data_IF_891883280508
#
_entry.id   IF_891883280508
#
_cell.length_a   1.000
_cell.length_b   1.000
_cell.length_c   1.000
_cell.angle_alpha   90.00
_cell.angle_beta   90.00
_cell.angle_gamma   90.00
#
_symmetry.space_group_name_H-M   'P 1'
#
loop_
_entity.id
_entity.type
_entity.pdbx_description
1 polymer ?
#
# COMPACT_ATOMS: atom_id res chain seq x y z
N UNK A 1 31.42 -15.19 -15.91
CA UNK A 1 32.78 -15.32 -16.00
C UNK A 1 34.27 -14.17 -15.74
N UNK A 2 33.40 -12.82 -16.31
CA UNK A 2 34.71 -11.96 -15.67
C UNK A 2 34.61 -11.72 -14.11
N UNK A 3 34.11 -12.08 -13.68
CA UNK A 3 33.94 -11.59 -12.14
C UNK A 3 34.29 -13.14 -11.35
N UNK A 4 34.71 -14.20 -12.15
CA UNK A 4 35.03 -15.51 -11.49
C UNK A 4 34.16 -16.53 -10.67
N UNK A 5 32.52 -15.99 -11.05
CA UNK A 5 31.84 -16.94 -10.77
C UNK A 5 31.34 -18.52 -12.02
N UNK A 6 31.22 -19.46 -10.63
CA UNK A 6 31.28 -20.85 -11.23
C UNK A 6 29.62 -20.73 -11.94
N UNK A 7 29.65 -22.60 -12.67
CA UNK A 7 28.30 -22.58 -13.03
C UNK A 7 26.96 -22.95 -11.93
N UNK A 8 27.18 -23.50 -10.92
CA UNK A 8 26.46 -23.61 -9.32
C UNK A 8 27.24 -22.70 -8.43
N UNK A 9 27.17 -21.52 -9.02
CA UNK A 9 27.34 -20.66 -7.36
C UNK A 9 26.56 -20.04 -7.17
N UNK A 10 26.01 -19.71 -5.93
CA UNK A 10 25.10 -19.52 -5.74
C UNK A 10 25.09 -17.88 -5.08
N UNK A 11 23.71 -16.90 -5.92
CA UNK A 11 24.03 -15.48 -5.73
C UNK A 11 23.14 -15.25 -5.22
N UNK A 12 23.46 -14.35 -4.04
CA UNK A 12 22.36 -12.94 -3.35
C UNK A 12 21.71 -12.23 -4.45
N UNK A 13 20.38 -11.84 -4.84
CA UNK A 13 19.49 -11.28 -5.59
C UNK A 13 18.62 -10.04 -3.90
N UNK A 14 19.48 -9.04 -4.14
CA UNK A 14 19.33 -8.10 -3.01
C UNK A 14 18.84 -6.62 -3.77
N UNK A 15 18.09 -5.72 -3.18
CA UNK A 15 18.02 -4.17 -3.38
C UNK A 15 18.76 -3.37 -3.21
N UNK A 16 20.19 -3.41 -4.13
CA UNK A 16 21.05 -2.81 -3.96
C UNK A 16 21.15 -1.11 -3.55
N UNK A 17 20.11 -0.68 -4.38
CA UNK A 17 20.24 1.21 -4.14
C UNK A 17 18.83 1.32 -3.44
N UNK A 18 18.65 1.93 -2.87
CA UNK A 18 17.69 2.46 -2.00
C UNK A 18 16.70 3.57 -2.52
N UNK A 19 16.35 3.86 -3.58
CA UNK A 19 15.96 4.39 -4.23
C UNK A 19 14.88 3.81 -5.16
N UNK A 20 13.13 3.29 -4.39
CA UNK A 20 12.71 2.65 -5.06
C UNK A 20 11.50 3.50 -5.90
N UNK A 21 12.15 4.00 -7.04
CA UNK A 21 10.93 4.17 -8.18
C UNK A 21 9.63 3.58 -8.33
N UNK A 22 8.45 4.25 -8.42
CA UNK A 22 7.08 4.27 -9.01
C UNK A 22 6.90 2.41 -8.14
N UNK A 23 6.49 2.61 -6.85
CA UNK A 23 6.52 1.24 -6.54
C UNK A 23 4.99 1.15 -6.33
N UNK A 24 4.69 0.19 -6.91
CA UNK A 24 2.85 0.41 -7.26
C UNK A 24 2.13 -1.10 -7.12
N UNK A 25 1.24 -1.01 -6.55
CA UNK A 25 0.46 -2.25 -5.53
C UNK A 25 -0.04 -2.89 -6.47
N UNK A 26 -0.57 -2.07 -7.64
CA UNK A 26 -1.25 -2.81 -9.11
C UNK A 26 -0.19 -3.73 -10.09
N UNK A 27 0.85 -3.83 -10.15
CA UNK A 27 1.61 -4.10 -11.16
C UNK A 27 3.15 -4.87 -10.28
N UNK A 28 3.30 -4.41 -9.27
CA UNK A 28 4.53 -4.52 -8.56
C UNK A 28 4.58 -6.02 -7.30
N UNK A 29 3.02 -6.74 -7.26
CA UNK A 29 3.05 -7.76 -5.89
C UNK A 29 4.28 -8.61 -5.79
N UNK A 30 5.28 -8.94 -6.75
CA UNK A 30 6.31 -9.54 -6.85
C UNK A 30 7.68 -8.29 -6.30
N UNK A 31 7.67 -7.30 -6.91
CA UNK A 31 8.79 -6.53 -6.30
C UNK A 31 8.65 -6.24 -5.07
N UNK A 32 7.18 -5.93 -4.83
CA UNK A 32 7.10 -5.34 -3.33
C UNK A 32 6.87 -6.60 -1.91
N UNK A 33 6.85 -7.69 -2.14
CA UNK A 33 6.95 -9.13 -1.80
C UNK A 33 8.59 -9.01 -1.26
N UNK A 34 9.16 -8.84 -2.40
CA UNK A 34 10.55 -9.51 -2.32
C UNK A 34 11.48 -7.79 -1.22
N UNK A 35 11.16 -7.08 -1.83
CA UNK A 35 11.27 -5.59 -1.01
C UNK A 35 10.83 -5.54 0.97
N UNK A 36 9.67 -6.10 0.71
CA UNK A 36 9.02 -6.49 1.98
C UNK A 36 10.05 -7.63 2.76
N UNK A 37 10.53 -8.40 2.05
CA UNK A 37 11.46 -9.76 2.95
C UNK A 37 12.64 -9.13 3.38
N UNK A 38 13.14 -8.11 2.13
CA UNK A 38 15.15 -7.66 2.36
C UNK A 38 14.59 -7.28 4.00
N UNK A 39 13.52 -5.70 3.69
CA UNK A 39 13.13 -5.10 5.14
C UNK A 39 13.11 -5.59 6.62
N UNK A 40 12.02 -6.90 6.40
CA UNK A 40 12.16 -7.83 7.56
C UNK A 40 12.90 -8.32 8.02
N UNK A 41 13.80 -8.80 7.14
CA UNK A 41 15.03 -9.37 7.96
C UNK A 41 16.29 -8.67 7.84
N UNK A 42 16.05 -7.35 7.44
CA UNK A 42 16.80 -6.08 7.93
C UNK A 42 16.49 -6.01 9.46
N UNK A 43 15.34 -5.77 9.46
CA UNK A 43 14.81 -5.78 11.04
C UNK A 43 14.79 -6.69 11.79
N UNK A 44 14.82 -8.01 11.82
CA UNK A 44 14.69 -9.13 12.67
C UNK A 44 16.27 -9.31 12.80
N UNK A 45 17.18 -9.20 12.00
CA UNK A 45 17.97 -9.53 12.18
C UNK A 45 18.96 -8.42 12.89
N UNK A 46 18.39 -7.05 12.93
CA UNK A 46 19.55 -5.98 13.49
C UNK A 46 20.36 -5.40 12.80
N UNK A 47 20.04 -5.20 11.48
CA UNK A 47 21.06 -4.84 10.29
C UNK A 47 20.86 -3.33 10.66
N UNK A 48 19.42 -3.15 10.56
CA UNK A 48 18.90 -1.65 10.81
C UNK A 48 18.27 -1.12 12.51
N UNK A 49 18.64 -0.53 13.17
CA UNK A 49 18.05 -0.14 14.52
C UNK A 49 17.10 0.31 14.26
N UNK A 50 15.50 -0.10 14.91
CA UNK A 50 14.48 0.58 15.17
C UNK A 50 14.00 1.00 17.02
N UNK A 51 13.49 2.10 17.23
CA UNK A 51 12.55 1.95 18.56
C UNK A 51 11.85 0.65 18.72
N UNK A 52 11.47 0.56 19.95
CA UNK A 52 10.81 -0.52 21.03
C UNK A 52 9.63 -0.48 19.96
N UNK A 53 8.94 1.05 20.08
CA UNK A 53 7.42 1.04 19.37
C UNK A 53 7.38 1.11 18.28
N UNK A 54 8.47 1.27 17.20
CA UNK A 54 8.54 0.73 15.72
C UNK A 54 8.23 -0.77 15.82
N UNK A 55 9.45 -1.46 16.70
CA UNK A 55 8.87 -2.86 16.38
C UNK A 55 8.09 -3.54 16.73
N UNK A 56 7.06 -2.77 17.38
CA UNK A 56 5.53 -3.54 17.88
C UNK A 56 4.95 -3.08 16.70
N UNK A 57 5.16 -2.11 15.42
CA UNK A 57 4.34 -1.91 14.42
C UNK A 57 4.85 -2.74 13.48
N UNK A 58 6.40 -2.97 12.92
CA UNK A 58 6.44 -4.03 12.09
C UNK A 58 5.96 -5.29 12.67
N UNK A 59 5.96 -5.66 13.94
CA UNK A 59 5.54 -7.20 14.45
C UNK A 59 4.24 -7.17 13.91
N UNK A 60 3.71 -5.98 14.39
CA UNK A 60 1.88 -5.88 14.36
C UNK A 60 1.79 -6.19 12.51
N UNK A 61 2.18 -5.99 11.89
CA UNK A 61 2.63 -5.66 10.03
C UNK A 61 2.90 -7.15 9.79
N UNK A 62 3.84 -7.78 10.12
CA UNK A 62 4.20 -9.40 10.28
C UNK A 62 3.48 -10.18 10.29
N UNK A 63 2.87 -9.76 11.54
CA UNK A 63 1.62 -10.73 11.80
C UNK A 63 0.38 -10.65 10.98
N UNK A 64 -0.29 -9.73 10.92
CA UNK A 64 -1.37 -9.07 10.14
C UNK A 64 -0.89 -9.87 8.74
N UNK A 65 0.61 -9.62 7.92
CA UNK A 65 0.90 -10.06 6.63
C UNK A 65 0.66 -11.82 6.36
N UNK A 66 1.31 -12.49 7.75
CA UNK A 66 1.40 -13.77 7.72
C UNK A 66 -0.22 -14.72 8.04
N UNK A 67 -0.90 -13.73 8.79
CA UNK A 67 -2.61 -14.12 9.01
C UNK A 67 -3.25 -14.16 7.39
N UNK A 68 -2.66 -13.54 6.29
CA UNK A 68 -3.62 -12.91 5.15
C UNK A 68 -2.90 -13.90 4.23
N UNK A 69 -1.50 -14.18 3.93
CA UNK A 69 -0.75 -15.09 3.36
C UNK A 69 -1.41 -16.25 3.46
N UNK A 70 -1.34 -17.05 4.44
CA UNK A 70 -1.92 -18.41 4.95
C UNK A 70 -3.23 -18.65 4.47
N UNK A 71 -4.30 -17.62 3.99
CA UNK A 71 -5.36 -17.42 4.11
C UNK A 71 -5.57 -17.86 2.88
N UNK A 72 -4.49 -16.77 2.20
CA UNK A 72 -4.62 -17.31 0.42
C UNK A 72 -4.24 -18.56 0.02
N UNK A 73 -3.11 -19.23 0.90
CA UNK A 73 -2.33 -20.65 0.15
C UNK A 73 -3.77 -21.98 0.44
N UNK A 74 -4.58 -21.29 1.33
CA UNK A 74 -6.01 -22.33 1.53
C UNK A 74 -6.50 -22.11 0.79
N UNK A 75 -6.82 -21.69 0.02
CA UNK A 75 -7.42 -21.87 -0.94
C UNK A 75 -6.98 -22.27 -2.76
N UNK A 76 -5.81 -22.60 -2.80
CA UNK A 76 -4.94 -23.35 -3.86
C UNK A 76 -4.62 -24.74 -4.14
N UNK A 77 -5.81 -25.30 -3.32
CA UNK A 77 -5.51 -26.71 -2.93
C UNK A 77 -7.04 -27.89 -2.76
N UNK A 78 -8.04 -26.80 -2.82
CA UNK A 78 -9.20 -27.66 -3.86
C UNK A 78 -9.70 -27.26 -4.70
N UNK A 79 -9.03 -28.39 -5.41
CA UNK A 79 -9.36 -28.30 -6.85
C UNK A 79 -11.23 -27.68 -7.64
N UNK A 80 -11.43 -26.54 -7.15
CA UNK A 80 -12.85 -25.94 -6.98
C UNK A 80 -12.95 -25.15 -8.15
N UNK A 81 -12.22 -24.61 -9.07
CA UNK A 81 -12.24 -24.23 -10.35
C UNK A 81 -13.29 -24.83 -11.65
N UNK A 82 -13.45 -25.99 -11.62
CA UNK A 82 -14.24 -26.60 -12.88
C UNK A 82 -15.87 -26.88 -12.07
N UNK A 83 -16.05 -27.06 -10.80
CA UNK A 83 -16.98 -27.70 -10.12
C UNK A 83 -18.28 -26.74 -9.73
N UNK A 84 -18.01 -26.02 -9.37
CA UNK A 84 -18.90 -24.32 -8.79
C UNK A 84 -19.40 -23.55 -10.07
N UNK A 85 -18.33 -23.64 -11.20
CA UNK A 85 -19.02 -22.84 -12.14
C UNK A 85 -19.99 -23.78 -13.10
N UNK A 86 -19.67 -25.29 -12.74
CA UNK A 86 -20.86 -26.53 -13.86
C UNK A 86 -22.03 -25.73 -12.06
N UNK A 87 -22.06 -26.23 -11.01
CA UNK A 87 -22.96 -26.13 -10.47
C UNK A 87 -23.44 -24.76 -10.63
N UNK A 88 -22.94 -23.49 -10.77
CA UNK A 88 -23.66 -22.29 -10.62
C UNK A 88 -24.61 -21.55 -12.08
N UNK A 89 -23.43 -22.78 -13.33
CA UNK A 89 -24.24 -22.59 -14.36
C UNK A 89 -25.64 -23.60 -15.13
N UNK A 90 -25.65 -24.95 -13.95
CA UNK A 90 -26.74 -25.12 -13.72
C UNK A 90 -27.27 -24.40 -12.77
N UNK A 91 -27.33 -23.79 -12.05
CA UNK A 91 -28.86 -22.71 -11.30
C UNK A 91 -29.15 -22.35 -12.13
N UNK A 92 -28.04 -21.40 -13.14
CA UNK A 92 -28.37 -20.26 -14.11
C UNK A 92 -29.45 -21.23 -15.15
N UNK A 93 -29.35 -22.33 -15.64
CA UNK A 93 -30.34 -23.53 -16.59
C UNK A 93 -31.16 -23.38 -16.25
N UNK A 94 -31.42 -24.06 -14.63
CA UNK A 94 -32.81 -24.20 -13.71
C UNK A 94 -34.00 -23.24 -13.49
N UNK A 95 -33.41 -21.78 -13.71
CA UNK A 95 -34.20 -21.07 -13.43
C UNK A 95 -34.79 -20.39 -14.93
N UNK A 96 -34.14 -21.15 -15.87
CA UNK A 96 -34.40 -20.31 -17.14
C UNK A 96 -35.77 -21.57 -17.67
N UNK A 97 -36.09 -22.27 -17.17
CA UNK A 97 -36.94 -23.08 -17.51
C UNK A 97 -38.09 -23.30 -16.81
N UNK A 98 -38.40 -22.97 -15.58
CA UNK A 98 -39.90 -23.00 -14.95
C UNK A 98 -40.38 -21.99 -15.01
N UNK A 99 -41.67 -21.84 -16.79
CA UNK A 99 -42.56 -20.74 -17.03
C UNK A 99 -43.77 -21.74 -15.69
N UNK A 100 -44.03 -20.42 -15.24
CA UNK A 100 -45.41 -20.57 -14.39
C UNK A 100 -45.75 -19.83 -13.73
N UNK A 101 -46.53 -18.94 -13.78
CA UNK A 101 -47.26 -18.23 -12.82
C UNK A 101 -46.91 -16.97 -12.51
N UNK A 102 -47.45 -15.90 -13.28
CA UNK A 102 -47.33 -14.30 -12.78
C UNK A 102 -48.82 -14.12 -12.78
N UNK A 103 -49.38 -13.48 -11.34
CA UNK A 103 -50.75 -12.98 -11.24
C UNK A 103 -50.14 -11.64 -10.32
N UNK A 104 -51.14 -10.67 -10.44
CA UNK A 104 -50.97 -9.62 -9.67
C UNK A 104 -50.29 -8.73 -9.37
N UNK A 105 -49.48 -7.61 -9.01
CA UNK A 105 -50.70 -6.46 -9.10
C UNK A 105 -49.53 -5.21 -10.19
N UNK A 106 -50.82 -4.91 -11.03
CA UNK A 106 -50.24 -3.59 -11.51
C UNK A 106 -50.15 -2.67 -10.34
N UNK A 107 -49.31 -1.95 -9.91
CA UNK A 107 -49.01 -0.66 -8.93
C UNK A 107 -48.61 0.46 -10.43
N UNK A 108 -49.39 1.81 -10.26
CA UNK A 108 -49.32 2.86 -10.55
C UNK A 108 -47.96 3.15 -11.61
N UNK A 109 -47.79 3.19 -13.04
CA UNK A 109 -46.89 3.70 -13.81
C UNK A 109 -46.47 5.32 -13.44
N UNK A 110 -47.05 6.46 -12.42
CA UNK A 110 -47.22 7.80 -12.64
C UNK A 110 -46.07 8.19 -11.42
N UNK A 111 -45.50 7.25 -10.38
CA UNK A 111 -44.91 7.93 -9.51
C UNK A 111 -43.51 7.54 -9.46
N UNK A 112 -42.83 8.74 -9.82
CA UNK A 112 -40.75 8.64 -9.93
C UNK A 112 -40.90 8.10 -8.51
N UNK A 113 -40.18 6.70 -8.65
CA UNK A 113 -39.09 6.21 -7.22
C UNK A 113 -38.17 7.28 -6.29
N UNK A 114 -38.85 7.52 -5.48
CA UNK A 114 -37.51 8.42 -3.98
C UNK A 114 -37.22 7.47 -3.60
N UNK A 115 -36.32 7.76 -2.97
CA UNK A 115 -35.23 7.00 -1.91
C UNK A 115 -34.79 8.22 -1.23
N UNK A 116 -35.23 8.42 0.33
CA UNK A 116 -35.15 9.09 1.10
C UNK A 116 -34.57 9.03 3.06
N UNK A 117 -33.46 8.67 2.99
CA UNK A 117 -32.55 9.06 4.44
C UNK A 117 -31.72 9.23 4.61
N UNK A 118 -31.72 9.28 6.42
CA UNK A 118 -30.25 9.99 6.92
C UNK A 118 -29.54 8.81 6.98
N UNK A 119 -28.39 10.02 6.42
CA UNK A 119 -26.77 9.40 5.66
C UNK A 119 -25.79 10.04 6.46
N UNK A 120 -24.74 9.55 6.50
CA UNK A 120 -23.01 10.34 6.89
C UNK A 120 -22.61 10.83 6.00
N UNK A 121 -22.50 12.18 6.26
CA UNK A 121 -21.48 12.58 4.65
C UNK A 121 -20.04 13.17 5.09
N UNK A 122 -18.98 12.60 4.25
CA UNK A 122 -17.72 13.22 4.35
C UNK A 122 -17.09 13.55 2.97
N UNK A 123 -16.36 14.82 3.45
CA UNK A 123 -15.79 15.66 2.41
C UNK A 123 -14.89 15.66 2.82
N UNK A 124 -13.42 15.65 1.45
CA UNK A 124 -12.35 15.73 2.05
C UNK A 124 -11.90 17.48 1.50
N UNK A 125 -11.69 18.20 2.58
CA UNK A 125 -11.35 19.68 2.75
C UNK A 125 -9.92 20.05 2.83
N UNK A 126 -9.11 20.63 1.99
CA UNK A 126 -7.64 21.07 2.50
C UNK A 126 -7.03 20.66 3.51
N UNK A 127 -8.17 21.99 4.62
CA UNK A 127 -7.50 22.44 6.18
C UNK A 127 -8.70 22.18 7.06
N UNK A 128 -9.01 20.95 7.35
CA UNK A 128 -9.69 21.07 8.59
C UNK A 128 -9.98 18.86 8.90
N UNK A 129 -10.11 19.33 10.19
CA UNK A 129 -10.18 17.68 10.61
C UNK A 129 -11.66 16.72 10.06
N UNK A 130 -11.10 15.65 10.00
CA UNK A 130 -12.36 14.59 9.26
C UNK A 130 -12.63 13.94 9.99
N UNK A 131 -14.20 14.40 9.80
CA UNK A 131 -15.75 13.87 10.22
C UNK A 131 -16.80 13.89 9.69
N UNK A 132 -17.81 12.80 9.69
CA UNK A 132 -18.39 12.74 9.00
C UNK A 132 -19.59 13.46 9.95
N UNK A 133 -20.43 13.99 9.14
CA UNK A 133 -21.81 14.55 9.44
C UNK A 133 -22.79 13.84 8.97
N UNK A 134 -24.09 13.94 10.02
CA UNK A 134 -25.17 13.55 9.34
C UNK A 134 -25.94 14.30 8.79
N UNK A 135 -26.79 14.18 7.60
CA UNK A 135 -27.55 14.60 6.93
C UNK A 135 -29.03 14.07 6.40
N UNK A 136 -30.01 14.53 6.09
CA UNK A 136 -31.39 14.06 5.26
C UNK A 136 -30.93 13.88 3.60
N UNK A 137 -31.10 12.98 3.07
CA UNK A 137 -30.21 12.64 1.41
C UNK A 137 -31.64 11.95 0.78
N UNK A 138 -32.07 12.83 -0.20
CA UNK A 138 -33.05 12.26 -0.87
C UNK A 138 -32.29 11.96 -2.43
N UNK A 139 -32.75 10.83 -2.85
CA UNK A 139 -32.25 10.60 -4.50
C UNK A 139 -33.82 10.55 -5.43
N UNK A 140 -33.86 11.13 -6.26
CA UNK A 140 -34.86 11.12 -6.91
C UNK A 140 -34.17 11.11 -8.61
N UNK A 141 -34.45 10.25 -9.48
CA UNK A 141 -34.21 10.37 -11.24
C UNK A 141 -32.78 9.74 -11.43
N UNK A 142 -31.92 10.68 -11.36
CA UNK A 142 -30.13 10.62 -11.81
C UNK A 142 -29.08 11.49 -10.32
N UNK A 143 -30.36 11.87 -9.45
CA UNK A 143 -29.81 12.84 -8.40
C UNK A 143 -29.91 12.58 -7.10
N UNK A 144 -28.85 13.16 -6.25
CA UNK A 144 -28.59 13.15 -4.95
C UNK A 144 -28.79 14.38 -4.51
N UNK A 145 -29.55 14.93 -3.14
CA UNK A 145 -30.34 16.19 -2.76
C UNK A 145 -30.10 15.60 -1.56
N UNK A 146 -29.66 16.44 -0.69
CA UNK A 146 -29.30 16.39 0.68
C UNK A 146 -29.52 17.36 1.43
N UNK A 147 -30.10 17.47 2.90
CA UNK A 147 -30.39 18.41 3.31
C UNK A 147 -30.30 18.48 4.96
N UNK A 148 -30.26 20.02 5.96
CA UNK A 148 -29.39 19.87 7.35
C UNK A 148 -30.19 18.67 8.03
N UNK A 149 -31.91 18.56 7.98
CA UNK A 149 -32.96 17.24 8.68
C UNK A 149 -33.86 17.33 7.56
N UNK A 150 -34.58 16.47 8.08
CA UNK A 150 -35.69 15.85 7.10
C UNK A 150 -37.08 17.16 7.02
N UNK A 151 -37.21 18.03 8.21
CA UNK A 151 -38.14 18.99 7.92
C UNK A 151 -37.77 19.81 7.24
N UNK A 152 -36.48 20.22 6.49
CA UNK A 152 -36.21 21.27 5.82
C UNK A 152 -36.14 20.43 3.68
N UNK A 153 -36.61 19.39 4.04
CA UNK A 153 -36.80 18.53 2.58
C UNK A 153 -37.67 19.38 1.83
N UNK A 154 -38.21 20.10 1.99
CA UNK A 154 -39.41 21.11 1.20
C UNK A 154 -39.12 22.02 0.40
N UNK A 155 -37.63 22.74 1.23
CA UNK A 155 -36.84 23.93 1.34
C UNK A 155 -35.68 23.58 0.35
N UNK A 156 -34.78 24.65 -0.26
CA UNK A 156 -33.56 24.75 -1.10
C UNK A 156 -32.76 23.64 -0.21
N UNK A 157 -32.35 22.66 -1.06
CA UNK A 157 -31.22 21.67 -0.42
C UNK A 157 -30.00 22.09 -0.52
N UNK A 158 -28.91 21.70 0.48
CA UNK A 158 -27.63 22.09 0.70
C UNK A 158 -26.42 22.07 -0.20
N UNK A 159 -27.54 20.71 -1.70
CA UNK A 159 -26.89 20.86 -2.36
C UNK A 159 -27.57 19.60 -3.24
N UNK A 160 -27.17 19.73 -4.52
CA UNK A 160 -27.96 19.19 -5.25
C UNK A 160 -27.28 18.58 -6.36
N UNK A 161 -26.94 17.11 -6.48
CA UNK A 161 -25.67 16.80 -7.60
C UNK A 161 -26.43 15.99 -8.50
N UNK A 162 -25.76 15.58 -9.67
CA UNK A 162 -26.21 14.78 -10.94
C UNK A 162 -25.27 13.22 -10.82
N UNK A 163 -25.62 12.54 -10.89
CA UNK A 163 -24.19 11.23 -10.99
C UNK A 163 -24.59 10.27 -11.81
N UNK A 164 -25.10 11.41 -13.16
CA UNK A 164 -24.81 10.53 -14.68
C UNK A 164 -22.90 10.64 -15.00
N UNK A 165 -22.48 9.84 -15.40
CA UNK A 165 -20.71 9.60 -15.33
C UNK A 165 -20.34 9.86 -14.47
N UNK A 166 -20.86 9.57 -12.99
CA UNK A 166 -19.88 9.43 -12.07
C UNK A 166 -19.35 8.08 -11.66
N UNK A 167 -18.29 7.62 -11.34
CA UNK A 167 -17.61 6.30 -10.36
C UNK A 167 -17.95 6.43 -9.25
N UNK A 168 -19.21 4.91 -9.07
CA UNK A 168 -19.08 4.63 -7.83
C UNK A 168 -18.72 3.54 -7.43
N UNK A 169 -17.87 3.72 -6.58
CA UNK A 169 -17.10 2.93 -5.64
C UNK A 169 -17.70 2.39 -3.98
N UNK A 170 -17.94 1.22 -4.00
CA UNK A 170 -17.91 0.37 -2.45
C UNK A 170 -16.58 0.76 -1.71
N UNK A 171 -17.34 0.99 -0.37
CA UNK A 171 -16.04 1.08 0.97
C UNK A 171 -17.21 0.60 2.18
N UNK A 172 -17.33 -0.86 1.79
CA UNK A 172 -17.96 -2.06 2.97
C UNK A 172 -16.67 -2.95 3.47
N UNK A 173 -17.21 -2.83 4.89
CA UNK A 173 -16.95 -4.42 5.66
C UNK A 173 -17.70 -4.43 6.11
N UNK A 174 -18.40 -5.83 5.93
CA UNK A 174 -19.61 -6.29 6.71
C UNK A 174 -19.05 -6.51 8.15
N UNK A 175 -18.58 -7.26 8.68
CA UNK A 175 -17.96 -7.45 9.53
C UNK A 175 -17.66 -5.73 10.76
N UNK A 176 -17.22 -5.09 9.83
CA UNK A 176 -16.45 -4.09 10.94
C UNK A 176 -18.30 -3.24 11.29
N UNK A 177 -18.80 -3.32 10.26
CA UNK A 177 -20.36 -2.50 10.37
C UNK A 177 -20.43 -1.11 9.32
N UNK A 178 -19.38 -1.28 8.49
CA UNK A 178 -18.98 -0.30 7.41
C UNK A 178 -19.98 -0.55 6.45
N UNK A 179 -20.64 0.16 6.11
CA UNK A 179 -21.16 0.62 4.59
C UNK A 179 -21.20 2.10 4.00
N UNK A 180 -19.92 2.10 3.52
CA UNK A 180 -19.70 3.39 2.67
C UNK A 180 -19.78 3.29 1.02
N UNK A 181 -20.13 3.97 0.66
CA UNK A 181 -20.34 4.40 -0.75
C UNK A 181 -19.36 5.71 -1.28
N UNK A 182 -18.09 5.74 -1.97
CA UNK A 182 -17.55 6.70 -2.46
C UNK A 182 -18.27 7.23 -3.65
N UNK A 183 -17.86 8.54 -4.25
CA UNK A 183 -19.14 9.00 -5.20
C UNK A 183 -17.89 10.06 -5.31
N UNK A 184 -17.52 9.54 -6.73
CA UNK A 184 -16.42 10.51 -7.69
C UNK A 184 -17.29 11.47 -9.03
N UNK A 185 -17.61 12.47 -8.63
CA UNK A 185 -18.34 13.17 -9.78
C UNK A 185 -17.79 13.94 -10.56
N UNK A 186 -18.04 14.00 -11.98
CA UNK A 186 -17.15 14.66 -13.14
C UNK A 186 -18.00 16.25 -12.83
N UNK A 187 -17.12 17.37 -12.69
CA UNK A 187 -17.35 19.11 -12.46
C UNK A 187 -16.48 19.59 -13.56
N UNK A 188 -16.79 20.44 -13.98
CA UNK A 188 -16.01 21.49 -14.94
C UNK A 188 -14.93 21.81 -14.42
N UNK A 189 -14.87 22.03 -12.79
CA UNK A 189 -13.01 22.21 -12.31
C UNK A 189 -12.39 20.82 -11.94
N UNK A 190 -12.87 19.51 -12.70
CA UNK A 190 -12.31 18.48 -11.94
C UNK A 190 -13.25 17.25 -11.39
N UNK A 191 -13.04 16.48 -10.35
CA UNK A 191 -13.77 15.27 -9.57
C UNK A 191 -14.31 15.96 -8.38
N UNK A 192 -15.25 15.74 -8.09
CA UNK A 192 -15.85 16.09 -6.87
C UNK A 192 -15.83 14.71 -6.25
N UNK A 193 -15.40 14.71 -4.73
CA UNK A 193 -15.15 13.49 -4.12
C UNK A 193 -16.59 13.83 -2.96
N UNK A 194 -17.03 12.99 -2.98
CA UNK A 194 -18.19 12.44 -1.50
C UNK A 194 -18.17 11.17 -1.22
N UNK A 195 -18.35 11.00 -0.01
CA UNK A 195 -18.73 9.44 0.77
C UNK A 195 -19.39 9.72 1.63
N UNK A 196 -20.53 8.89 1.31
CA UNK A 196 -21.70 8.45 1.89
C UNK A 196 -21.37 7.36 2.55
N UNK A 197 -22.32 7.17 3.88
CA UNK A 197 -22.08 6.27 4.82
C UNK A 197 -23.39 6.16 5.66
N UNK A 198 -23.97 4.90 5.16
CA UNK A 198 -25.23 4.15 5.50
C UNK A 198 -25.16 3.09 7.08
N UNK A 199 -26.00 3.57 8.04
CA UNK A 199 -26.03 3.08 9.12
C UNK A 199 -26.25 1.11 8.88
N UNK A 200 -27.09 0.18 8.12
CA UNK A 200 -27.18 -1.06 7.72
C UNK A 200 -27.50 -1.82 6.52
N UNK A 201 -27.21 -2.36 6.13
CA UNK A 201 -26.82 -3.47 4.78
C UNK A 201 -28.09 -3.15 3.74
N UNK A 202 -29.52 -3.25 4.38
CA UNK A 202 -30.57 -3.02 3.60
C UNK A 202 -30.54 -1.40 3.30
N UNK A 203 -30.10 -0.87 3.80
CA UNK A 203 -30.12 0.85 3.48
C UNK A 203 -29.15 0.82 2.22
N UNK A 204 -27.72 0.38 2.60
CA UNK A 204 -26.65 0.21 1.85
C UNK A 204 -26.95 -0.25 0.14
N UNK A 205 -27.22 -1.27 0.31
CA UNK A 205 -27.72 -2.15 -1.28
C UNK A 205 -28.94 -1.04 -1.65
N UNK A 206 -29.73 -0.55 -0.94
CA UNK A 206 -30.59 0.27 -1.80
C UNK A 206 -29.71 1.47 -2.58
N UNK A 207 -28.95 2.24 -1.56
CA UNK A 207 -28.53 2.97 -2.22
C UNK A 207 -27.39 3.15 -2.87
N UNK A 208 -26.47 2.04 -3.16
CA UNK A 208 -25.84 1.72 -3.70
C UNK A 208 -25.75 0.92 -5.44
N UNK A 209 -26.91 0.32 -5.11
CA UNK A 209 -27.61 -0.10 -6.70
C UNK A 209 -28.10 1.59 -7.34
N UNK A 210 -29.01 2.58 -6.21
CA UNK A 210 -29.47 3.60 -7.00
C UNK A 210 -28.01 4.23 -7.62
N UNK A 211 -27.28 4.21 -7.23
CA UNK A 211 -25.72 5.45 -7.33
C UNK A 211 -25.30 4.64 -9.15
N UNK A 212 -25.27 3.32 -8.85
CA UNK A 212 -24.68 2.59 -9.78
C UNK A 212 -25.81 2.65 -11.29
N UNK A 213 -26.65 2.73 -10.75
CA UNK A 213 -27.90 2.74 -12.35
C UNK A 213 -27.91 4.29 -12.44
N UNK A 214 -27.54 5.38 -11.39
CA UNK A 214 -27.88 6.60 -11.88
C UNK A 214 -26.44 7.14 -12.40
N UNK A 215 -24.84 6.57 -12.19
CA UNK A 215 -23.79 6.20 -12.90
C UNK A 215 -24.41 5.81 -14.43
N UNK A 216 -24.59 5.36 -14.71
CA UNK A 216 -24.96 4.56 -16.16
C UNK A 216 -26.22 5.77 -16.57
N UNK A 217 -26.72 6.39 -15.96
CA UNK A 217 -27.89 6.93 -16.88
C UNK A 217 -29.01 6.80 -16.38
N UNK A 218 -29.68 5.30 -15.91
CA UNK A 218 -30.63 4.89 -15.38
C UNK A 218 -31.46 5.60 -14.31
N UNK A 219 -32.40 5.49 -14.27
CA UNK A 219 -33.46 5.16 -12.73
C UNK A 219 -33.46 4.13 -12.17
N UNK A 220 -34.50 4.74 -11.21
CA UNK A 220 -34.74 3.54 -10.10
C UNK A 220 -36.38 2.85 -10.18
N UNK A 221 -36.81 3.17 -11.15
CA UNK A 221 -37.75 3.02 -11.87
C UNK A 221 -37.10 1.39 -12.97
N UNK A 222 -36.22 1.62 -13.50
CA UNK A 222 -35.38 0.32 -14.09
C UNK A 222 -35.81 -0.53 -13.84
N UNK A 223 -36.44 -1.77 -14.12
CA UNK A 223 -36.13 -2.88 -14.00
C UNK A 223 -35.13 -4.07 -13.55
N UNK A 224 -33.59 -3.33 -13.75
CA UNK A 224 -32.63 -4.03 -12.85
C UNK A 224 -32.55 -3.05 -12.11
N UNK A 225 -33.15 -2.29 -11.40
CA UNK A 225 -33.06 -1.89 -9.75
C UNK A 225 -33.46 -2.92 -8.71
N UNK A 226 -34.59 -3.70 -8.42
CA UNK A 226 -34.54 -4.54 -7.71
C UNK A 226 -33.70 -6.20 -7.62
N UNK A 227 -33.19 -6.34 -8.82
CA UNK A 227 -32.45 -7.63 -8.43
C UNK A 227 -31.45 -7.16 -8.62
N UNK A 228 -30.67 -5.99 -9.29
CA UNK A 228 -29.37 -5.27 -8.53
C UNK A 228 -29.22 -5.35 -6.68
N UNK A 229 -30.42 -4.79 -6.23
CA UNK A 229 -30.53 -4.75 -4.60
C UNK A 229 -30.26 -6.18 -4.19
N UNK A 230 -31.06 -7.30 -4.55
CA UNK A 230 -30.67 -8.24 -3.88
C UNK A 230 -29.68 -9.07 -4.51
N UNK A 231 -29.09 -8.88 -5.61
CA UNK A 231 -27.76 -9.14 -6.12
C UNK A 231 -26.86 -8.67 -4.89
N UNK A 232 -26.65 -7.07 -4.86
CA UNK A 232 -25.95 -6.93 -3.54
C UNK A 232 -26.16 -6.74 -2.35
N UNK A 233 -27.64 -7.51 -1.53
CA UNK A 233 -27.77 -7.95 -0.68
C UNK A 233 -27.36 -9.51 -0.45
N UNK A 234 -27.41 -10.57 -1.59
CA UNK A 234 -26.77 -11.62 -2.00
C UNK A 234 -25.50 -11.55 -1.04
N UNK A 235 -24.54 -10.94 -2.12
CA UNK A 235 -23.10 -10.67 -2.03
C UNK A 235 -23.07 -10.19 -0.77
N UNK A 236 -23.50 -9.67 0.19
CA UNK A 236 -23.31 -9.07 1.56
C UNK A 236 -23.67 -10.37 2.28
N UNK A 237 -24.66 -10.94 2.29
CA UNK A 237 -25.09 -11.90 3.24
C UNK A 237 -23.60 -13.16 2.74
N UNK A 238 -23.61 -13.55 1.62
CA UNK A 238 -22.49 -14.62 1.52
C UNK A 238 -21.42 -14.27 2.38
N UNK A 239 -20.65 -12.63 1.86
CA UNK A 239 -19.94 -12.18 2.99
C UNK A 239 -19.70 -12.14 4.09
N UNK A 240 -21.21 -12.50 4.39
CA UNK A 240 -21.22 -12.65 5.90
C UNK A 240 -21.45 -14.13 6.28
N UNK A 241 -21.58 -15.11 5.73
CA UNK A 241 -21.68 -16.15 5.76
C UNK A 241 -20.75 -17.23 5.82
N UNK A 242 -19.37 -16.28 4.91
CA UNK A 242 -18.36 -16.79 4.84
C UNK A 242 -17.27 -16.01 6.31
N UNK A 243 -17.90 -14.78 6.67
CA UNK A 243 -17.72 -14.28 8.55
C UNK A 243 -18.43 -15.15 9.69
N UNK A 244 -19.53 -15.63 9.19
CA UNK A 244 -19.96 -16.45 10.39
C UNK A 244 -20.05 -18.16 10.06
N UNK A 245 -19.06 -18.39 9.24
CA UNK A 245 -18.90 -19.84 8.99
C UNK A 245 -17.21 -19.81 9.76
N UNK A 246 -16.30 -18.62 10.02
CA UNK A 246 -15.50 -18.21 10.19
C UNK A 246 -15.41 -17.65 11.60
N UNK A 247 -16.06 -17.28 12.04
CA UNK A 247 -15.95 -16.48 13.62
C UNK A 247 -16.44 -17.45 14.87
N UNK A 248 -17.02 -18.60 14.81
CA UNK A 248 -17.45 -19.92 15.62
C UNK A 248 -16.44 -20.48 16.12
N UNK A 249 -15.33 -21.21 15.24
CA UNK A 249 -14.72 -22.07 16.16
C UNK A 249 -13.25 -22.19 15.45
N UNK A 250 -12.54 -21.46 15.09
CA UNK A 250 -10.88 -21.25 14.61
C UNK A 250 -9.80 -19.98 14.81
N UNK A 251 -10.82 -19.35 15.86
CA UNK A 251 -9.61 -17.89 15.95
C UNK A 251 -9.24 -16.97 17.27
N UNK A 252 -9.76 -18.53 18.06
CA UNK A 252 -9.27 -18.35 19.55
C UNK A 252 -8.03 -18.61 19.91
N UNK A 253 -7.41 -19.70 18.84
CA UNK A 253 -5.97 -20.70 19.50
C UNK A 253 -5.53 -20.99 18.23
N UNK A 254 -4.83 -19.75 17.54
CA UNK A 254 -3.06 -20.14 16.96
C UNK A 254 -2.55 -19.42 18.05
N UNK A 255 -1.39 -20.39 18.28
CA UNK A 255 -0.29 -20.02 19.28
C UNK A 255 0.44 -19.49 18.79
N UNK A 256 0.25 -17.64 18.88
CA UNK A 256 1.21 -16.89 18.32
C UNK A 256 2.19 -17.06 18.86
N UNK A 257 3.31 -16.88 17.85
CA UNK A 257 4.79 -17.09 18.99
C UNK A 257 4.98 -15.57 18.53
N UNK A 258 4.84 -14.49 19.65
CA UNK A 258 5.15 -13.49 19.07
C UNK A 258 6.99 -12.81 19.05
N UNK A 259 7.89 -14.14 19.36
CA UNK A 259 9.13 -14.06 18.82
C UNK A 259 9.90 -14.25 17.36
N UNK A 260 8.88 -14.69 16.74
CA UNK A 260 9.08 -14.88 15.07
C UNK A 260 8.72 -14.00 14.67
N UNK A 261 8.12 -12.39 15.49
CA UNK A 261 7.92 -10.98 14.68
C UNK A 261 8.92 -9.84 15.12
N UNK A 262 9.64 -10.04 15.88
CA UNK A 262 10.56 -9.25 16.63
C UNK A 262 11.71 -9.54 16.24
N UNK A 263 13.10 -8.85 16.69
CA UNK A 263 14.62 -8.70 17.24
C UNK A 263 14.49 -9.65 17.97
N UNK A 264 15.69 -10.78 18.13
CA UNK A 264 15.95 -11.29 19.18
C UNK A 264 16.33 -10.25 20.80
N UNK A 265 16.38 -9.68 20.29
CA UNK A 265 17.08 -8.52 21.68
C UNK A 265 15.81 -8.14 22.41
N UNK A 266 14.48 -7.81 22.02
CA UNK A 266 13.46 -6.89 21.82
C UNK A 266 12.65 -8.52 22.75
N UNK A 267 12.59 -9.90 22.03
CA UNK A 267 11.95 -10.98 22.30
C UNK A 267 12.78 -11.33 23.88
N UNK A 268 14.03 -11.09 23.60
CA UNK A 268 14.88 -11.09 25.25
C UNK A 268 14.07 -10.31 26.47
N UNK A 269 13.52 -9.07 25.96
CA UNK A 269 13.34 -8.09 27.06
C UNK A 269 12.04 -8.27 27.73
N UNK A 270 11.17 -8.59 26.78
CA UNK A 270 9.79 -9.02 26.97
C UNK A 270 9.44 -10.30 27.71
N UNK A 271 8.55 -10.73 28.74
CA UNK A 271 7.60 -12.08 28.62
C UNK A 271 7.03 -11.99 27.31
N UNK A 272 6.92 -13.54 26.76
CA UNK A 272 6.17 -13.90 25.82
C UNK A 272 4.73 -13.53 25.58
N UNK A 273 3.67 -13.98 26.49
CA UNK A 273 2.63 -13.16 26.75
C UNK A 273 2.32 -11.86 26.59
N UNK A 274 3.33 -11.14 27.63
CA UNK A 274 3.12 -9.25 27.49
C UNK A 274 3.18 -8.89 25.75
N UNK A 275 4.16 -9.73 25.06
CA UNK A 275 4.85 -9.20 24.19
C UNK A 275 4.11 -9.67 22.99
N UNK A 276 3.24 -11.11 22.68
CA UNK A 276 1.69 -11.19 22.63
C UNK A 276 0.87 -9.66 22.39
N UNK A 277 0.54 -9.88 23.95
CA UNK A 277 -0.34 -9.03 24.21
C UNK A 277 -0.42 -7.15 23.26
N UNK A 278 1.22 -6.76 23.59
CA UNK A 278 1.46 -6.02 22.85
C UNK A 278 1.30 -5.82 20.95
N UNK A 279 1.81 -6.89 20.47
CA UNK A 279 1.48 -6.98 19.10
C UNK A 279 -0.34 -6.66 18.69
N UNK A 280 -0.45 -7.59 19.72
CA UNK A 280 -2.20 -8.01 19.15
C UNK A 280 -2.93 -6.54 19.41
N UNK A 281 -2.43 -5.28 19.93
CA UNK A 281 -2.70 -3.77 20.62
C UNK A 281 -2.57 -3.01 19.43
N UNK A 282 -1.56 -3.40 18.71
CA UNK A 282 -0.54 -3.02 17.58
C UNK A 282 -1.38 -3.34 16.28
N UNK A 283 -1.77 -4.73 16.27
CA UNK A 283 -2.63 -5.04 15.04
C UNK A 283 -4.03 -4.56 15.04
N UNK A 284 -4.88 -3.90 15.73
CA UNK A 284 -5.84 -3.42 15.63
C UNK A 284 -5.73 -2.46 14.77
N UNK A 285 -4.77 -1.34 14.53
CA UNK A 285 -4.53 -0.17 13.55
C UNK A 285 -4.27 -0.65 12.48
N UNK A 286 -4.08 -1.54 12.05
CA UNK A 286 -3.69 -2.10 10.37
C UNK A 286 -4.72 -3.85 10.21
N UNK A 287 -5.44 -4.11 10.97
CA UNK A 287 -6.63 -5.04 10.79
C UNK A 287 -7.06 -5.45 9.80
N UNK A 288 -7.25 -4.34 9.59
CA UNK A 288 -8.15 -3.97 8.04
C UNK A 288 -7.02 -3.87 6.74
N UNK A 289 -6.01 -3.49 6.68
CA UNK A 289 -5.10 -3.50 5.45
C UNK A 289 -5.12 -4.81 4.46
N UNK A 290 -5.28 -4.56 3.27
CA UNK A 290 -5.41 -5.46 2.18
C UNK A 290 -3.92 -5.58 2.13
N UNK A 291 -3.83 -7.16 1.76
CA UNK A 291 -2.26 -7.86 1.93
C UNK A 291 -1.05 -6.68 1.52
N UNK A 292 -1.27 -6.29 0.28
CA UNK A 292 -0.25 -5.68 -0.39
C UNK A 292 -0.12 -3.98 0.21
N UNK A 293 -0.99 -3.57 1.23
CA UNK A 293 -1.36 -2.32 1.15
C UNK A 293 -0.37 -2.41 2.68
N UNK A 294 -0.93 -3.61 3.31
CA UNK A 294 0.14 -3.99 4.36
C UNK A 294 1.93 -3.81 3.92
N UNK A 295 2.23 -4.77 2.93
CA UNK A 295 3.67 -4.76 2.47
C UNK A 295 4.22 -3.90 2.47
N UNK A 296 3.52 -2.66 1.83
CA UNK A 296 3.78 -1.17 1.20
C UNK A 296 3.78 -0.54 2.80
N UNK A 297 3.23 -0.30 3.64
CA UNK A 297 3.21 0.29 5.09
C UNK A 297 4.42 -0.30 5.70
N UNK A 298 4.45 -1.58 5.71
CA UNK A 298 5.87 -1.72 6.13
C UNK A 298 6.88 -1.56 5.74
N UNK A 299 7.30 -1.14 4.07
CA UNK A 299 8.81 -0.45 3.57
C UNK A 299 8.24 1.00 3.58
N UNK A 300 7.52 1.60 4.13
CA UNK A 300 7.37 2.80 4.51
C UNK A 300 7.67 2.97 6.03
N UNK A 301 7.07 2.26 6.61
CA UNK A 301 8.14 2.55 7.98
C UNK A 301 9.51 2.15 8.24
N UNK A 302 9.80 1.24 7.36
CA UNK A 302 11.47 1.21 7.15
C UNK A 302 12.30 2.48 6.86
N UNK A 303 11.34 2.80 5.92
CA UNK A 303 11.82 4.13 5.00
C UNK A 303 11.94 5.20 5.76
N UNK A 304 11.06 5.21 7.11
CA UNK A 304 11.37 6.43 8.04
C UNK A 304 12.37 5.96 8.80
N UNK A 305 13.06 4.92 8.92
CA UNK A 305 14.18 4.88 9.72
C UNK A 305 15.36 5.94 9.76
N UNK A 306 15.64 6.38 11.09
CA UNK A 306 17.05 7.28 10.58
C UNK A 306 18.03 6.62 10.07
N UNK A 307 18.86 5.18 9.70
CA UNK A 307 19.74 5.04 9.29
C UNK A 307 19.25 4.79 7.86
N UNK A 308 17.83 4.37 7.30
CA UNK A 308 17.10 3.99 6.60
C UNK A 308 18.09 4.32 5.15
N UNK A 309 18.57 3.51 3.97
CA UNK A 309 19.36 3.55 3.17
C UNK A 309 21.04 3.99 2.76
N UNK A 310 21.19 3.56 4.58
CA UNK A 310 22.80 3.60 4.78
C UNK A 310 23.72 2.46 3.66
N UNK A 311 24.71 2.56 3.13
CA UNK A 311 25.52 1.35 3.33
C UNK A 311 26.76 1.89 3.48
N UNK A 312 27.37 1.21 4.26
CA UNK A 312 28.27 1.80 5.29
C UNK A 312 30.20 0.54 4.46
N UNK A 313 31.14 1.43 4.44
CA UNK A 313 32.99 1.06 4.02
C UNK A 313 33.67 1.76 4.76
N UNK A 314 34.60 0.71 5.65
CA UNK A 314 35.25 0.69 5.66
C UNK A 314 36.34 1.72 5.23
N UNK A 315 37.24 3.15 5.25
CA UNK A 315 37.90 3.74 4.44
C UNK A 315 38.79 4.33 5.22
N UNK A 316 39.83 4.72 4.44
CA UNK A 316 41.15 5.58 5.40
C UNK A 316 41.54 6.94 4.16
N UNK A 317 40.88 8.06 5.17
CA UNK A 317 41.05 9.16 4.04
C UNK A 317 42.09 9.78 4.23
N UNK A 318 42.99 10.55 2.60
CA UNK A 318 44.03 11.02 2.54
C UNK A 318 44.45 11.97 3.62
N UNK A 319 45.77 11.64 3.93
CA UNK A 319 46.43 12.39 5.04
C UNK A 319 46.03 12.02 6.44
N UNK A 320 45.06 11.44 6.48
CA UNK A 320 44.69 10.34 7.65
C UNK A 320 45.62 9.02 7.94
N UNK A 321 45.91 8.85 9.12
CA UNK A 321 46.18 7.41 9.63
C UNK A 321 45.24 6.56 10.62
N UNK A 322 44.10 7.73 10.40
CA UNK A 322 42.82 6.66 11.36
C UNK A 322 42.18 6.56 10.09
N UNK A 323 41.13 4.95 10.31
CA UNK A 323 40.61 3.92 9.94
C UNK A 323 38.93 4.84 10.25
N UNK A 324 38.02 5.11 9.01
CA UNK A 324 36.70 6.25 9.33
C UNK A 324 36.01 5.01 8.71
N UNK A 325 34.83 5.27 8.86
CA UNK A 325 33.28 4.61 8.22
C UNK A 325 32.96 5.79 7.03
N UNK A 326 32.58 5.27 5.67
CA UNK A 326 32.00 6.21 4.84
C UNK A 326 30.48 5.64 4.43
N UNK A 327 29.50 6.40 5.16
CA UNK A 327 28.12 5.97 4.60
C UNK A 327 27.59 6.55 3.19
N UNK A 328 27.55 5.81 2.49
CA UNK A 328 26.72 6.44 1.12
C UNK A 328 25.27 5.57 1.36
N UNK A 329 24.47 7.11 1.01
CA UNK A 329 22.80 6.92 0.60
C UNK A 329 22.92 7.84 -0.44
N UNK A 330 21.20 7.70 -0.94
CA UNK A 330 21.21 7.61 -1.97
C UNK A 330 21.20 9.47 -2.22
N UNK A 331 21.35 10.33 -1.94
CA UNK A 331 21.50 11.95 -1.72
C UNK A 331 22.82 12.14 -1.38
N UNK A 332 23.21 11.56 -0.87
CA UNK A 332 24.92 12.22 0.16
C UNK A 332 25.84 10.84 0.68
N UNK A 333 27.09 11.56 1.07
CA UNK A 333 27.82 10.85 1.80
C UNK A 333 28.35 11.22 3.03
N UNK A 334 28.30 10.66 4.12
CA UNK A 334 28.86 10.70 5.34
C UNK A 334 30.20 10.27 5.69
N UNK A 335 30.96 10.78 6.27
CA UNK A 335 31.84 10.15 6.88
C UNK A 335 31.93 10.18 8.72
N UNK A 336 31.79 9.06 9.12
CA UNK A 336 31.65 8.52 10.21
C UNK A 336 32.46 8.09 11.24
N UNK A 337 33.21 8.66 12.42
CA UNK A 337 34.46 8.34 12.88
C UNK A 337 34.08 6.61 13.64
N UNK A 338 34.83 5.76 13.06
CA UNK A 338 34.61 4.59 13.53
C UNK A 338 34.55 3.72 14.95
N UNK A 339 35.33 4.76 15.71
CA UNK A 339 35.40 4.62 16.92
C UNK A 339 34.06 4.91 18.18
N UNK A 340 33.93 5.88 17.97
CA UNK A 340 32.23 6.55 18.12
C UNK A 340 31.12 6.39 17.51
N UNK A 341 30.94 6.01 16.46
CA UNK A 341 29.94 6.29 15.23
C UNK A 341 29.06 7.80 15.12
N UNK A 342 29.60 8.22 15.45
CA UNK A 342 29.28 9.76 15.34
C UNK A 342 29.13 10.25 13.61
N UNK A 343 28.70 10.97 13.51
CA UNK A 343 28.87 11.38 11.83
C UNK A 343 29.60 12.93 11.82
N UNK A 344 31.08 12.66 11.14
CA UNK A 344 31.50 13.88 11.01
C UNK A 344 31.23 14.75 10.28
N UNK A 345 31.46 14.42 9.26
CA UNK A 345 30.99 14.90 7.65
C UNK A 345 29.81 14.65 6.69
N UNK A 346 29.05 15.20 6.52
CA UNK A 346 28.51 15.33 5.07
C UNK A 346 28.79 15.77 4.10
N UNK A 347 28.47 15.05 2.75
CA UNK A 347 28.86 15.77 1.42
C UNK A 347 27.48 15.45 0.88
N UNK A 348 26.96 16.36 -0.10
CA UNK A 348 25.50 15.96 -0.57
C UNK A 348 25.97 15.86 -2.14
N UNK A 349 25.07 14.68 -2.82
CA UNK A 349 25.27 14.48 -4.16
C UNK A 349 25.42 15.70 -5.18
N UNK A 350 24.33 16.66 -4.52
CA UNK A 350 23.69 17.89 -5.37
C UNK A 350 25.44 18.96 -5.18
N UNK A 351 26.30 18.50 -4.99
CA UNK A 351 27.27 19.75 -5.06
C UNK A 351 28.36 18.68 -5.79
N UNK A 352 28.26 17.25 -6.17
CA UNK A 352 29.36 16.73 -6.58
C UNK A 352 29.32 17.54 -8.23
N UNK A 353 30.96 17.67 -8.55
CA UNK A 353 30.81 17.82 -9.60
C UNK A 353 32.01 16.75 -10.87
N UNK A 354 32.39 16.20 -10.15
CA UNK A 354 32.86 14.77 -10.79
C UNK A 354 33.86 13.92 -9.51
N UNK A 355 33.78 12.75 -10.04
CA UNK A 355 34.62 11.87 -9.22
C UNK A 355 35.63 11.18 -9.91
N UNK A 356 36.48 10.55 -9.57
CA UNK A 356 37.53 9.51 -10.18
C UNK A 356 38.23 8.76 -9.30
N UNK A 357 38.48 7.81 -9.93
CA UNK A 357 39.35 6.27 -9.29
C UNK A 357 40.57 6.15 -10.00
N UNK A 358 41.51 6.51 -8.46
CA UNK A 358 43.01 6.24 -9.47
C UNK A 358 43.44 4.91 -9.01
N UNK A 359 43.60 4.28 -9.86
CA UNK A 359 43.82 2.98 -10.04
C UNK A 359 45.14 2.44 -9.97
N UNK A 360 45.81 3.34 -9.55
CA UNK A 360 47.64 2.86 -8.96
C UNK A 360 47.72 2.68 -7.67
N UNK A 361 46.90 4.09 -7.04
CA UNK A 361 46.41 4.01 -6.04
C UNK A 361 45.81 3.57 -4.93
N UNK A 362 44.84 3.01 -5.66
CA UNK A 362 43.34 2.82 -5.56
C UNK A 362 42.24 3.76 -4.32
N UNK A 363 42.17 4.67 -4.93
CA UNK A 363 41.97 5.74 -4.12
C UNK A 363 40.94 6.43 -5.04
N UNK A 364 39.22 6.78 -4.20
CA UNK A 364 38.23 6.93 -5.21
C UNK A 364 38.86 8.88 -4.54
N UNK A 365 38.69 9.86 -5.80
CA UNK A 365 39.07 11.35 -5.79
C UNK A 365 37.17 11.82 -5.85
N UNK A 366 36.70 12.77 -5.23
CA UNK A 366 35.67 13.14 -5.09
C UNK A 366 35.97 14.87 -5.17
N UNK A 367 35.61 15.58 -6.28
CA UNK A 367 35.64 16.79 -5.86
C UNK A 367 34.05 17.52 -6.33
N UNK A 368 33.92 18.45 -4.85
CA UNK A 368 32.55 18.84 -5.12
C UNK A 368 32.77 20.66 -5.16
N UNK A 369 31.86 21.24 -5.38
CA UNK A 369 31.67 22.77 -5.61
C UNK A 369 32.52 23.20 -4.21
N UNK A 370 32.88 24.56 -4.51
CA UNK A 370 33.85 25.53 -3.91
C UNK A 370 35.40 25.18 -3.44
N UNK A 371 35.78 23.99 -4.41
CA UNK A 371 37.15 23.49 -4.92
C UNK A 371 37.54 22.37 -3.29
N UNK A 372 36.20 22.06 -3.21
CA UNK A 372 36.54 21.45 -1.93
C UNK A 372 36.50 19.63 -2.41
N UNK A 373 37.93 18.95 -2.37
CA UNK A 373 38.32 17.66 -2.42
C UNK A 373 38.33 16.74 -1.52
N UNK A 374 37.86 15.73 -1.57
CA UNK A 374 38.06 14.29 -0.63
C UNK A 374 38.53 13.00 -1.43
N UNK A 375 39.00 12.62 -0.78
CA UNK A 375 39.72 11.03 -0.97
C UNK A 375 40.26 9.91 -0.24
N UNK A 376 40.26 9.00 -0.34
CA UNK A 376 39.98 8.16 0.41
C UNK A 376 40.18 6.42 -0.66
N UNK A 377 41.21 5.80 0.46
CA UNK A 377 41.34 4.46 -0.02
C UNK A 377 39.63 3.66 0.87
N UNK A 378 39.57 2.67 -0.29
CA UNK A 378 38.37 1.58 0.69
C UNK A 378 39.12 0.38 0.83
N UNK A 379 38.90 -0.01 3.02
CA UNK A 379 39.43 -1.23 3.17
C UNK A 379 38.78 -2.27 2.89
N UNK A 380 37.32 -2.42 3.07
CA UNK A 380 36.58 -3.51 2.90
C UNK A 380 35.94 -3.93 1.92
N UNK A 381 36.26 -3.30 0.96
CA UNK A 381 35.76 -3.79 -0.41
C UNK A 381 36.92 -2.45 -1.45
N UNK A 382 36.38 -3.25 -2.80
CA UNK A 382 37.25 -2.80 -3.94
C UNK A 382 36.70 -1.53 -3.73
N UNK A 383 37.40 -0.36 -4.27
CA UNK A 383 37.11 1.33 -5.00
C UNK A 383 35.87 0.89 -6.28
N UNK A 384 35.83 0.02 -6.86
CA UNK A 384 34.87 0.09 -8.10
C UNK A 384 33.50 -0.31 -7.29
N UNK A 385 33.31 -1.05 -6.57
CA UNK A 385 32.20 -1.19 -5.71
C UNK A 385 31.39 0.71 -5.37
N UNK A 386 32.05 1.16 -4.50
CA UNK A 386 31.54 2.57 -4.24
C UNK A 386 31.59 3.39 -5.34
N UNK A 387 32.62 3.69 -6.19
CA UNK A 387 32.47 4.38 -7.82
C UNK A 387 31.35 3.92 -8.07
N UNK A 388 31.08 2.67 -8.13
CA UNK A 388 29.84 2.06 -8.62
C UNK A 388 27.89 2.54 -8.07
N UNK A 389 28.39 2.58 -6.98
CA UNK A 389 27.28 3.25 -5.57
C UNK A 389 27.00 4.88 -6.10
N UNK A 390 28.05 5.35 -5.82
CA UNK A 390 27.98 6.74 -6.40
C UNK A 390 27.25 6.93 -7.48
N UNK A 391 27.57 6.61 -8.84
CA UNK A 391 27.48 6.91 -10.21
C UNK A 391 26.08 5.98 -10.31
N UNK A 392 25.68 4.53 -9.73
CA UNK A 392 24.36 4.52 -9.70
C UNK A 392 23.29 4.99 -9.07
N UNK A 393 23.63 5.72 -7.79
CA UNK A 393 21.96 6.34 -7.20
C UNK A 393 22.43 7.90 -8.05
N UNK A 394 23.47 8.79 -8.58
CA UNK A 394 23.38 9.66 -9.36
C UNK A 394 22.46 9.35 -10.87
N UNK A 395 22.42 8.24 -11.50
CA UNK A 395 21.70 7.26 -12.54
C UNK A 395 20.16 7.42 -12.08
N UNK A 396 19.77 6.81 -11.07
CA UNK A 396 19.03 6.83 -9.99
C UNK A 396 17.89 7.96 -10.07
N UNK A 397 18.63 9.11 -9.35
CA UNK A 397 18.16 10.63 -9.79
C UNK A 397 17.64 11.22 -10.84
N UNK A 398 18.15 10.62 -11.98
CA UNK A 398 18.06 11.45 -13.50
C UNK A 398 16.43 10.51 -13.79
N UNK A 399 16.15 9.52 -13.31
CA UNK A 399 14.68 9.09 -13.83
C UNK A 399 13.72 9.72 -13.23
N UNK A 400 12.76 10.46 -14.33
CA UNK A 400 11.70 10.74 -14.03
C UNK A 400 10.47 10.26 -14.25
N UNK A 401 9.25 10.41 -14.21
CA UNK A 401 8.06 10.11 -14.43
C UNK A 401 7.50 10.50 -16.04
N UNK A 402 8.03 11.62 -16.70
CA UNK A 402 7.45 11.95 -17.46
C UNK A 402 8.70 11.69 -18.87
N UNK A 403 9.39 11.16 -18.44
CA UNK A 403 10.74 10.77 -19.45
C UNK A 403 10.50 9.08 -19.34
N UNK A 404 10.58 8.72 -21.08
CA UNK A 404 10.35 7.44 -21.42
C UNK A 404 10.88 6.44 -20.18
N UNK A 405 10.09 5.15 -20.13
CA UNK A 405 9.80 3.99 -19.43
C UNK A 405 11.64 3.54 -19.85
N UNK A 406 11.99 3.43 -21.05
CA UNK A 406 13.40 2.74 -21.26
C UNK A 406 14.37 3.12 -20.81
N UNK A 407 15.27 2.09 -20.38
CA UNK A 407 16.28 2.33 -19.50
C UNK A 407 17.46 3.01 -20.07
N UNK A 408 18.40 3.97 -19.67
CA UNK A 408 19.39 4.90 -20.74
C UNK A 408 20.72 3.77 -19.97
N UNK A 409 20.83 2.94 -20.78
CA UNK A 409 22.00 1.98 -20.58
C UNK A 409 23.48 2.53 -20.71
N UNK A 410 23.62 3.45 -21.68
CA UNK A 410 24.61 3.82 -21.82
C UNK A 410 25.13 5.07 -21.19
N UNK A 411 24.18 5.72 -20.36
CA UNK A 411 24.47 6.78 -19.37
C UNK A 411 24.65 6.00 -17.88
N UNK A 412 23.83 4.87 -18.03
CA UNK A 412 24.41 3.73 -16.42
C UNK A 412 25.70 3.68 -16.66
N UNK A 413 26.17 2.69 -17.96
CA UNK A 413 27.92 2.30 -18.10
C UNK A 413 28.74 3.77 -17.95
N UNK A 414 28.28 5.11 -18.74
CA UNK A 414 29.12 5.96 -18.24
C UNK A 414 29.62 6.44 -16.79
N UNK A 415 28.13 6.44 -16.01
CA UNK A 415 28.59 6.76 -14.68
C UNK A 415 29.33 5.90 -13.63
N UNK A 416 29.08 4.38 -14.32
CA UNK A 416 29.57 3.06 -13.58
C UNK A 416 30.97 2.52 -13.83
N UNK A 417 30.67 2.65 -15.28
CA UNK A 417 32.04 2.06 -15.95
C UNK A 417 33.30 3.35 -15.46
N UNK A 418 34.53 2.91 -15.41
CA UNK A 418 36.03 3.76 -15.12
C UNK A 418 35.88 4.15 -16.81
N UNK A 419 35.66 5.20 -16.80
CA UNK A 419 36.74 5.58 -17.70
C UNK A 419 38.07 5.13 -17.80
N UNK A 420 38.91 3.90 -18.98
CA UNK A 420 39.94 3.60 -19.06
C UNK A 420 41.04 4.80 -19.19
#
# INVERSE_FOLDING_TARGET
MEQGIQEDEQLLLRFKYYSFFDLNPKYDAVRINQLYEQARWAILLEEIDCTEEEMLIFAALQYHISKLSLSAETQDFTSESEVDEIEAALSNLEVTLEGGKADSLLEDITDIPKLADNLKLFRPKKLLLKAFKQYWFVFKDTSIAYFKNKELEQGEPVEKLNLRGCEVVPDVNVAGRKFGIKLLIPVADGMNEMYLRCDHENQYAQWMAACMLASKGKTMADSSYQPEVLNILSFLRMKNRNSASQVASSLENMDMNPECFVSPRCAKKHKSKQLAARILEAHQNVAQMPLVEAKLRFIQAWQSLPEFGLTYYLVRFKGSKKDDILGVSYNRLIKIDAATGIPVTTWRFTNIKQWNVNWETRQVVIEFDQNVFTAFTCLSADCKIVHEYIGGYIFLSTRSKDQNETLDEDLFHKLTGGQD
#
